data_IF_492682066169
#
_entry.id   IF_492682066169
#
_cell.length_a   1.000
_cell.length_b   1.000
_cell.length_c   1.000
_cell.angle_alpha   90.00
_cell.angle_beta   90.00
_cell.angle_gamma   90.00
#
_symmetry.space_group_name_H-M   'P 1'
#
loop_
_entity.id
_entity.type
_entity.pdbx_description
1 polymer ?
#
# COMPACT_ATOMS: atom_id res chain seq x y z
N UNK A 1 -18.98 -31.28 -32.05
CA UNK A 1 -18.36 -32.47 -32.68
C UNK A 1 -17.37 -33.26 -31.09
N UNK A 2 -17.20 -34.48 -30.45
CA UNK A 2 -16.75 -34.09 -29.37
C UNK A 2 -17.42 -33.54 -27.77
N UNK A 3 -17.41 -34.01 -26.91
CA UNK A 3 -17.37 -35.30 -25.96
C UNK A 3 -16.02 -35.55 -25.92
N UNK A 4 -15.52 -36.53 -24.28
CA UNK A 4 -16.30 -36.24 -23.47
C UNK A 4 -15.39 -36.13 -22.03
N UNK A 5 -15.73 -35.87 -20.94
CA UNK A 5 -16.13 -36.32 -19.40
C UNK A 5 -15.26 -37.54 -19.10
N UNK A 6 -15.06 -36.97 -17.46
CA UNK A 6 -15.02 -38.36 -16.46
C UNK A 6 -13.28 -38.85 -16.50
N UNK A 7 -13.07 -38.24 -15.19
CA UNK A 7 -12.76 -38.75 -13.92
C UNK A 7 -12.12 -40.44 -14.00
N UNK A 8 -11.98 -41.28 -12.74
CA UNK A 8 -10.91 -40.94 -11.50
C UNK A 8 -10.32 -42.25 -11.32
N UNK A 9 -9.83 -42.11 -9.92
CA UNK A 9 -8.78 -43.38 -8.83
C UNK A 9 -7.95 -43.10 -9.14
N UNK A 10 -6.77 -43.54 -7.92
CA UNK A 10 -6.96 -44.45 -6.49
C UNK A 10 -5.90 -45.63 -6.67
N UNK A 11 -5.28 -46.24 -5.55
CA UNK A 11 -4.71 -47.28 -5.38
C UNK A 11 -3.37 -47.43 -6.23
N UNK A 12 -2.44 -48.41 -6.14
CA UNK A 12 -1.55 -48.92 -4.23
C UNK A 12 -0.38 -49.23 -5.00
N UNK A 13 1.05 -49.31 -4.19
CA UNK A 13 1.10 -50.18 -3.36
C UNK A 13 2.73 -50.14 -2.06
N UNK A 14 2.22 -50.76 -0.98
CA UNK A 14 3.73 -50.52 -0.33
C UNK A 14 4.14 -51.85 -0.45
N UNK A 15 5.73 -51.75 0.02
CA UNK A 15 6.65 -52.73 0.48
C UNK A 15 7.65 -52.38 1.58
N UNK A 16 7.86 -53.49 2.60
CA UNK A 16 9.01 -53.15 3.26
C UNK A 16 10.15 -54.20 3.61
N UNK A 17 11.55 -54.01 3.53
CA UNK A 17 12.19 -54.87 4.50
C UNK A 17 13.31 -54.37 4.35
N UNK A 18 14.50 -53.71 5.77
CA UNK A 18 14.59 -54.29 6.75
C UNK A 18 15.48 -55.06 6.87
N UNK A 19 16.91 -54.78 7.20
CA UNK A 19 17.68 -55.80 8.21
C UNK A 19 19.15 -54.71 7.52
N UNK A 20 20.16 -54.29 8.47
CA UNK A 20 20.57 -55.14 9.63
C UNK A 20 21.81 -56.23 9.36
N UNK A 21 22.65 -56.60 9.80
CA UNK A 21 23.85 -55.84 11.10
C UNK A 21 25.03 -56.01 10.30
N UNK A 22 26.14 -55.34 11.18
CA UNK A 22 27.41 -55.33 11.99
C UNK A 22 28.49 -56.15 11.12
N UNK A 23 29.63 -55.54 12.18
CA UNK A 23 31.02 -56.34 12.32
C UNK A 23 31.81 -56.51 10.99
N UNK A 24 33.09 -56.17 11.01
CA UNK A 24 34.16 -56.85 10.53
C UNK A 24 35.48 -55.85 10.19
N UNK A 25 36.30 -55.43 11.06
CA UNK A 25 37.66 -55.26 11.08
C UNK A 25 38.65 -55.63 11.45
N UNK A 26 39.62 -56.05 10.25
CA UNK A 26 40.89 -55.69 11.02
C UNK A 26 42.20 -54.97 10.00
N UNK A 27 43.27 -54.05 10.50
CA UNK A 27 43.85 -53.83 9.76
C UNK A 27 45.13 -54.47 8.78
N UNK A 28 45.61 -53.57 7.94
CA UNK A 28 46.76 -54.03 7.57
C UNK A 28 47.59 -53.02 7.08
N UNK A 29 48.45 -52.69 6.90
CA UNK A 29 49.82 -51.60 6.29
C UNK A 29 50.01 -52.57 5.15
N UNK A 30 50.40 -50.87 4.40
CA UNK A 30 51.23 -51.39 3.19
C UNK A 30 51.63 -49.28 3.03
N UNK A 31 52.91 -49.50 2.54
CA UNK A 31 53.44 -47.99 2.06
C UNK A 31 53.17 -47.66 0.61
N UNK A 32 53.27 -45.97 0.64
CA UNK A 32 53.93 -45.66 -0.20
C UNK A 32 53.90 -45.43 -1.75
N UNK A 33 53.10 -45.05 -2.47
CA UNK A 33 53.57 -44.58 -3.78
C UNK A 33 52.99 -42.94 -4.16
N UNK A 34 53.56 -41.66 -4.71
CA UNK A 34 53.39 -40.54 -4.67
C UNK A 34 52.81 -40.71 -6.29
N UNK A 35 51.84 -40.24 -7.05
CA UNK A 35 51.79 -40.12 -7.91
C UNK A 35 52.05 -38.34 -7.89
N UNK A 36 52.78 -37.55 -9.05
CA UNK A 36 52.81 -36.15 -8.99
C UNK A 36 51.48 -35.80 -10.24
N UNK A 37 50.71 -35.17 -8.88
CA UNK A 37 49.57 -34.42 -9.38
C UNK A 37 50.05 -32.68 -9.99
N UNK A 38 49.85 -32.78 -11.37
CA UNK A 38 50.00 -31.57 -11.74
C UNK A 38 49.24 -30.56 -11.46
N UNK A 39 49.87 -29.40 -11.06
CA UNK A 39 49.33 -28.01 -10.22
C UNK A 39 48.10 -28.06 -10.88
N UNK A 40 46.88 -27.79 -11.07
CA UNK A 40 45.91 -27.03 -11.50
C UNK A 40 46.09 -25.59 -10.71
N UNK A 41 46.71 -24.83 -11.74
CA UNK A 41 46.57 -22.99 -11.79
C UNK A 41 45.28 -23.01 -11.59
N UNK A 42 44.65 -22.81 -10.36
CA UNK A 42 43.26 -22.17 -10.17
C UNK A 42 43.64 -20.82 -10.59
N UNK A 43 42.71 -20.86 -11.48
CA UNK A 43 41.83 -19.09 -12.53
C UNK A 43 41.79 -18.16 -11.59
N UNK A 44 42.90 -17.30 -11.21
CA UNK A 44 42.17 -16.16 -10.00
C UNK A 44 41.00 -15.51 -10.52
N UNK A 45 40.28 -15.49 -9.36
CA UNK A 45 38.66 -14.89 -9.51
C UNK A 45 39.34 -13.57 -10.50
N UNK A 46 38.41 -13.65 -11.45
CA UNK A 46 38.30 -11.97 -11.85
C UNK A 46 38.01 -10.54 -11.02
N UNK A 47 38.96 -10.11 -11.21
CA UNK A 47 38.84 -9.09 -10.33
C UNK A 47 37.46 -7.93 -10.15
N UNK A 48 36.56 -8.15 -10.05
CA UNK A 48 35.56 -7.44 -9.41
C UNK A 48 35.56 -7.26 -8.07
N UNK A 49 36.84 -6.18 -7.98
CA UNK A 49 37.66 -6.07 -6.86
C UNK A 49 36.09 -5.19 -5.78
N UNK A 50 35.56 -5.90 -5.00
CA UNK A 50 34.32 -5.31 -4.47
C UNK A 50 34.61 -3.93 -3.08
N UNK A 51 34.75 -3.14 -3.78
CA UNK A 51 35.58 -1.65 -3.13
C UNK A 51 34.22 -1.25 -2.09
N UNK A 52 34.59 -1.00 -0.93
CA UNK A 52 33.95 -1.72 0.01
C UNK A 52 34.59 -0.43 1.06
N UNK A 53 33.93 0.64 1.71
CA UNK A 53 34.11 1.53 2.82
C UNK A 53 32.55 1.55 3.87
N UNK A 54 33.12 2.21 4.60
CA UNK A 54 32.55 2.26 5.92
C UNK A 54 32.41 3.69 6.54
N UNK A 55 31.42 4.25 6.85
CA UNK A 55 30.88 5.45 7.57
C UNK A 55 30.63 5.49 8.46
N UNK A 56 30.73 6.87 9.49
CA UNK A 56 29.84 6.88 10.76
C UNK A 56 29.80 8.17 11.06
N UNK A 57 29.07 8.74 12.08
CA UNK A 57 29.84 9.81 12.83
C UNK A 57 31.14 9.33 13.56
N UNK A 58 31.50 10.36 13.69
CA UNK A 58 32.94 10.45 14.65
C UNK A 58 32.73 10.53 16.17
N UNK A 59 33.62 9.79 16.92
CA UNK A 59 33.42 10.06 18.61
C UNK A 59 33.73 11.13 18.74
N UNK A 60 32.98 12.66 19.23
CA UNK A 60 33.29 13.69 19.29
C UNK A 60 32.96 14.31 20.38
N UNK A 61 33.00 15.28 21.04
CA UNK A 61 32.20 16.73 21.88
C UNK A 61 30.96 16.57 21.79
N UNK A 62 30.35 16.16 20.58
CA UNK A 62 28.74 15.89 20.62
C UNK A 62 28.41 14.37 20.83
N UNK A 63 28.92 13.58 21.18
CA UNK A 63 28.88 12.24 21.35
C UNK A 63 29.71 10.97 20.61
N UNK A 64 29.12 9.85 21.59
CA UNK A 64 29.99 8.80 20.79
C UNK A 64 28.94 7.51 20.64
N UNK A 65 29.58 7.27 19.53
CA UNK A 65 28.48 5.69 18.71
C UNK A 65 27.40 5.91 18.45
N UNK A 66 27.40 7.62 17.59
CA UNK A 66 25.98 7.86 16.95
C UNK A 66 25.39 7.45 15.68
N UNK A 67 24.35 6.69 15.51
CA UNK A 67 24.01 6.52 14.59
C UNK A 67 23.96 7.78 13.38
N UNK A 68 23.35 8.57 13.77
CA UNK A 68 22.96 9.99 12.52
C UNK A 68 23.55 11.13 13.48
N UNK A 69 23.81 12.34 12.97
CA UNK A 69 24.25 13.52 13.39
C UNK A 69 22.57 14.57 14.00
N UNK A 70 22.32 14.74 15.32
CA UNK A 70 20.91 15.73 15.73
C UNK A 70 21.37 16.62 16.25
N UNK A 71 21.64 18.03 15.78
CA UNK A 71 21.53 19.28 16.61
C UNK A 71 20.39 20.24 16.90
N UNK A 72 20.66 21.02 17.88
CA UNK A 72 19.64 21.83 18.52
C UNK A 72 20.52 23.58 18.65
N UNK A 73 20.62 24.38 17.55
CA UNK A 73 21.28 25.85 17.46
C UNK A 73 20.30 26.50 17.35
N UNK A 74 20.76 27.77 18.35
CA UNK A 74 20.19 29.44 17.99
C UNK A 74 20.38 29.92 16.39
N UNK A 75 19.78 30.74 16.01
CA UNK A 75 20.32 31.54 14.44
C UNK A 75 21.64 32.01 14.38
N UNK A 76 23.00 32.39 13.67
CA UNK A 76 24.29 32.50 14.25
C UNK A 76 25.09 31.26 14.75
N UNK A 77 24.17 30.23 15.30
CA UNK A 77 24.99 29.20 16.07
C UNK A 77 26.17 28.22 14.94
N UNK A 78 27.16 27.80 15.66
CA UNK A 78 27.66 27.00 15.34
C UNK A 78 28.74 25.68 16.16
N UNK A 79 28.59 24.45 15.05
CA UNK A 79 29.13 23.25 15.73
C UNK A 79 29.94 22.82 15.03
N UNK A 80 30.86 22.17 15.93
CA UNK A 80 32.28 21.32 14.82
C UNK A 80 32.27 19.83 15.28
N UNK A 81 31.70 18.72 14.35
CA UNK A 81 32.25 17.63 14.39
C UNK A 81 32.95 16.47 13.34
N UNK A 82 32.78 15.46 12.98
CA UNK A 82 33.77 14.89 12.04
C UNK A 82 32.78 13.74 11.67
N UNK A 83 33.13 13.41 10.25
CA UNK A 83 32.94 11.56 10.01
C UNK A 83 33.76 10.70 10.01
N UNK A 84 33.37 10.01 11.03
CA UNK A 84 34.64 8.92 10.49
C UNK A 84 34.35 7.83 9.19
N UNK A 85 35.72 7.70 8.23
CA UNK A 85 35.77 7.56 7.39
C UNK A 85 36.49 5.50 7.27
N UNK A 86 36.58 4.61 6.82
CA UNK A 86 37.40 3.42 6.96
C UNK A 86 37.20 3.15 5.57
N UNK A 87 38.34 2.10 4.75
CA UNK A 87 38.71 1.85 3.87
C UNK A 87 38.67 0.39 4.44
N UNK A 88 37.67 -0.84 3.81
CA UNK A 88 37.56 -1.85 4.36
C UNK A 88 37.73 -2.60 2.84
N UNK A 89 38.49 -2.20 1.69
CA UNK A 89 38.73 -2.97 0.41
C UNK A 89 40.01 -3.03 0.45
N UNK A 90 41.00 -4.04 -0.16
CA UNK A 90 42.07 -4.43 -0.06
C UNK A 90 42.92 -3.33 -1.22
N UNK A 91 42.73 -2.37 -1.54
CA UNK A 91 43.28 -1.62 -2.69
C UNK A 91 42.75 -0.13 -1.92
N UNK A 92 43.34 0.92 -2.01
CA UNK A 92 43.58 2.36 -1.80
C UNK A 92 42.24 3.28 -2.90
N UNK A 93 41.65 3.92 -2.11
CA UNK A 93 40.20 4.13 -2.42
C UNK A 93 40.19 5.98 -2.27
N UNK A 94 40.08 6.27 -3.65
CA UNK A 94 39.38 7.85 -3.13
C UNK A 94 38.28 8.13 -3.10
N UNK A 95 37.63 9.32 -2.04
CA UNK A 95 36.21 9.24 -2.00
C UNK A 95 36.19 11.39 -2.04
N UNK A 96 35.05 12.00 -2.77
CA UNK A 96 34.49 12.91 -2.17
C UNK A 96 33.91 13.16 -1.54
N UNK A 97 33.97 13.73 -0.26
CA UNK A 97 33.11 14.08 1.06
C UNK A 97 32.32 15.30 0.72
N UNK A 98 31.29 15.31 0.84
CA UNK A 98 30.51 16.72 0.88
C UNK A 98 29.07 16.14 1.74
N UNK A 99 28.65 17.71 2.29
CA UNK A 99 27.08 17.90 2.82
C UNK A 99 26.00 18.26 1.49
N UNK A 100 24.73 17.83 1.36
CA UNK A 100 23.75 17.96 0.79
C UNK A 100 22.50 17.94 1.89
N UNK A 101 21.93 19.00 1.07
CA UNK A 101 20.29 19.00 1.52
C UNK A 101 19.35 17.48 1.58
N UNK A 102 19.20 17.57 2.80
CA UNK A 102 17.90 15.83 2.57
C UNK A 102 16.54 16.16 2.13
N UNK A 103 16.04 15.28 1.06
CA UNK A 103 14.93 15.15 0.70
C UNK A 103 13.78 13.96 0.66
N UNK A 104 12.51 13.90 0.64
CA UNK A 104 11.82 12.80 0.97
C UNK A 104 11.63 12.12 -0.26
N UNK A 105 11.79 10.91 -0.89
CA UNK A 105 11.47 9.92 -1.79
C UNK A 105 10.54 9.47 -1.99
N UNK A 106 9.51 9.64 -3.47
CA UNK A 106 8.26 9.53 -3.14
C UNK A 106 7.87 7.89 -2.64
N UNK A 107 8.60 7.02 -2.03
CA UNK A 107 8.19 6.14 -1.18
C UNK A 107 8.37 6.42 0.36
N UNK A 108 8.89 7.96 0.53
CA UNK A 108 8.76 7.77 1.98
C UNK A 108 10.02 7.59 2.71
N UNK A 109 11.36 7.35 2.22
CA UNK A 109 12.78 7.76 2.62
C UNK A 109 13.09 8.64 2.09
N UNK A 110 14.30 9.16 3.65
CA UNK A 110 15.01 10.19 3.24
C UNK A 110 16.31 10.15 2.35
N UNK A 111 16.37 10.67 1.26
CA UNK A 111 17.85 11.04 0.70
C UNK A 111 18.35 11.91 0.41
N UNK A 112 19.87 11.96 0.12
CA UNK A 112 20.51 13.47 -0.11
C UNK A 112 20.41 13.86 -1.18
N UNK A 113 20.87 15.20 -1.50
CA UNK A 113 20.83 15.84 -3.14
C UNK A 113 22.36 15.13 -3.82
N UNK A 114 22.28 14.46 -5.09
CA UNK A 114 23.88 13.88 -5.60
C UNK A 114 24.69 15.23 -5.50
N UNK A 115 25.99 14.78 -5.20
CA UNK A 115 27.17 15.99 -5.40
C UNK A 115 27.44 16.49 -6.90
N UNK A 116 27.19 17.74 -6.53
CA UNK A 116 27.17 18.90 -7.50
C UNK A 116 25.72 19.42 -7.98
N UNK A 117 24.78 19.01 -7.07
CA UNK A 117 23.32 19.74 -7.07
C UNK A 117 23.71 20.38 -5.70
N UNK A 118 23.05 22.19 -6.28
CA UNK A 118 23.57 23.00 -5.33
C UNK A 118 21.95 23.15 -4.25
N UNK A 119 22.95 23.15 -2.43
CA UNK A 119 21.58 22.78 -1.69
C UNK A 119 21.25 24.47 -1.34
N UNK A 120 20.11 24.44 -0.85
CA UNK A 120 19.66 25.86 -0.45
C UNK A 120 19.70 25.86 0.97
N UNK A 121 19.70 24.62 1.69
CA UNK A 121 19.16 25.10 2.94
C UNK A 121 20.16 24.01 4.29
N UNK A 122 19.85 23.37 5.02
CA UNK A 122 21.42 22.55 5.55
C UNK A 122 22.18 22.04 4.82
N UNK A 123 22.45 21.60 4.12
CA UNK A 123 23.59 21.17 3.48
C UNK A 123 24.38 22.28 2.81
N UNK A 124 24.04 23.65 2.95
CA UNK A 124 24.91 24.85 2.16
C UNK A 124 25.49 25.25 3.45
N UNK A 125 24.62 25.01 4.68
CA UNK A 125 25.28 25.22 5.93
C UNK A 125 26.24 24.43 6.92
N UNK A 126 26.50 23.63 6.11
CA UNK A 126 27.53 22.77 6.45
C UNK A 126 29.00 22.74 5.59
N UNK A 127 30.45 22.95 6.51
CA UNK A 127 31.73 23.28 5.60
C UNK A 127 32.53 21.77 5.78
N UNK A 128 32.69 21.23 4.64
CA UNK A 128 33.40 20.11 5.36
C UNK A 128 35.34 20.65 5.18
N UNK A 129 36.18 20.25 5.65
CA UNK A 129 37.32 20.43 5.52
C UNK A 129 38.45 19.99 4.58
N UNK A 130 38.67 18.98 4.51
CA UNK A 130 38.97 18.01 3.71
C UNK A 130 37.69 17.33 2.50
N UNK A 131 37.16 17.73 1.43
CA UNK A 131 36.27 17.37 0.61
C UNK A 131 36.90 16.51 -0.38
N UNK A 132 38.14 15.92 -0.25
CA UNK A 132 38.98 14.75 -1.15
C UNK A 132 39.80 13.97 -0.04
N UNK A 133 38.98 12.85 -0.22
CA UNK A 133 40.15 11.82 0.89
C UNK A 133 40.71 10.39 -0.01
N UNK A 134 41.82 10.56 0.47
CA UNK A 134 42.30 9.27 -0.20
C UNK A 134 42.78 8.08 1.21
N UNK A 135 42.23 6.77 1.05
CA UNK A 135 42.81 6.33 2.19
C UNK A 135 43.17 4.46 1.63
N UNK A 136 44.32 4.69 2.04
CA UNK A 136 45.34 3.11 1.53
C UNK A 136 44.13 1.53 2.05
N UNK A 137 44.66 0.76 1.94
CA UNK A 137 43.75 -0.36 2.19
C UNK A 137 43.68 -0.32 3.75
N UNK A 138 42.31 -0.99 4.21
CA UNK A 138 42.13 -1.01 5.73
C UNK A 138 42.75 0.33 6.40
N UNK A 139 43.06 1.53 5.77
CA UNK A 139 42.95 3.06 6.63
C UNK A 139 41.68 3.35 6.89
N UNK A 140 41.80 4.23 7.96
CA UNK A 140 40.80 4.97 8.14
C UNK A 140 40.84 6.45 8.46
N UNK A 141 40.21 7.50 8.59
CA UNK A 141 40.32 9.24 8.86
C UNK A 141 38.73 9.38 9.26
N UNK A 142 39.32 10.36 10.34
CA UNK A 142 37.96 11.68 10.65
C UNK A 142 38.42 12.72 9.37
N UNK A 143 37.04 13.14 9.09
CA UNK A 143 36.83 14.23 7.91
C UNK A 143 36.28 15.37 9.42
N UNK A 144 36.68 16.19 9.61
CA UNK A 144 36.07 17.29 10.44
C UNK A 144 35.29 18.16 9.39
N UNK A 145 33.82 18.41 9.81
CA UNK A 145 33.10 20.10 9.37
C UNK A 145 32.06 20.49 10.34
N UNK A 146 32.48 21.48 9.83
CA UNK A 146 31.55 23.10 10.52
C UNK A 146 29.89 23.15 10.18
N UNK A 147 29.16 23.08 11.04
CA UNK A 147 27.90 23.56 10.41
C UNK A 147 27.59 24.92 11.36
N UNK A 148 27.17 25.69 10.38
CA UNK A 148 27.05 27.28 10.92
C UNK A 148 25.32 27.83 10.56
N UNK A 149 25.16 27.95 11.36
CA UNK A 149 23.50 28.59 11.03
C UNK A 149 23.36 29.82 10.68
N UNK A 150 22.81 30.25 9.78
CA UNK A 150 22.61 31.85 9.12
C UNK A 150 22.12 32.12 10.48
N UNK A 151 22.38 33.84 10.44
CA UNK A 151 21.94 34.46 11.51
C UNK A 151 19.99 35.04 11.17
N UNK A 152 19.90 34.54 9.99
CA UNK A 152 18.71 35.18 9.29
C UNK A 152 17.62 33.67 8.91
N UNK A 153 18.31 32.89 9.63
CA UNK A 153 17.69 31.67 9.47
C UNK A 153 16.38 31.26 10.39
N UNK A 154 15.28 31.09 9.25
CA UNK A 154 14.01 30.74 9.96
C UNK A 154 14.46 29.53 11.14
N UNK A 155 13.13 29.95 12.24
CA UNK A 155 12.89 28.27 13.30
C UNK A 155 12.53 27.62 12.80
N UNK A 156 12.66 26.06 12.74
CA UNK A 156 12.13 25.15 12.37
C UNK A 156 13.38 23.79 12.13
N UNK A 157 13.04 22.49 11.96
CA UNK A 157 13.69 21.46 11.39
C UNK A 157 13.99 21.55 10.39
N UNK A 158 15.39 21.38 9.86
CA UNK A 158 16.07 21.26 8.65
C UNK A 158 16.55 19.61 8.84
N UNK A 159 16.68 18.79 7.53
CA UNK A 159 17.41 17.48 7.00
C UNK A 159 18.72 18.10 5.87
N UNK A 160 19.52 17.08 6.19
CA UNK A 160 20.86 17.24 5.18
C UNK A 160 21.76 15.86 5.38
N UNK A 161 22.32 15.59 5.09
CA UNK A 161 23.65 13.99 4.69
C UNK A 161 24.91 14.52 4.77
N UNK A 162 26.03 14.39 5.54
CA UNK A 162 27.55 14.01 5.05
C UNK A 162 27.57 12.97 4.26
N UNK A 163 28.05 13.04 3.23
CA UNK A 163 27.80 11.78 2.13
C UNK A 163 29.88 11.70 2.06
N UNK A 164 30.03 10.59 1.61
CA UNK A 164 31.50 10.21 1.20
C UNK A 164 30.99 9.29 -0.16
N UNK A 165 31.03 9.71 -1.45
CA UNK A 165 31.04 9.48 -2.32
C UNK A 165 32.78 8.85 -3.18
N UNK A 166 31.88 7.94 -3.99
CA UNK A 166 32.84 7.12 -4.84
C UNK A 166 32.64 7.38 -6.60
N UNK A 167 33.18 7.96 -7.31
CA UNK A 167 32.57 7.79 -8.74
C UNK A 167 33.56 7.02 -9.48
N UNK A 168 32.88 5.73 -10.22
CA UNK A 168 33.63 4.75 -10.59
C UNK A 168 33.07 5.17 -12.37
N UNK A 169 34.17 5.00 -13.25
CA UNK A 169 34.16 4.79 -15.02
C UNK A 169 34.41 3.32 -15.46
N UNK A 170 33.44 2.83 -15.65
CA UNK A 170 33.62 1.84 -16.20
C UNK A 170 34.32 1.51 -17.96
N UNK A 171 34.68 0.88 -18.32
CA UNK A 171 35.58 0.41 -19.68
C UNK A 171 34.70 1.01 -20.95
N UNK A 172 33.32 0.51 -20.91
CA UNK A 172 32.01 0.90 -21.37
C UNK A 172 31.82 2.23 -21.08
N UNK A 173 32.02 3.13 -20.64
CA UNK A 173 31.86 4.43 -20.56
C UNK A 173 30.66 4.79 -19.45
N UNK A 174 30.24 3.62 -18.64
CA UNK A 174 29.14 4.25 -17.62
C UNK A 174 29.84 4.32 -16.43
N UNK A 175 29.05 5.56 -16.45
CA UNK A 175 29.35 5.83 -14.64
C UNK A 175 28.69 5.37 -13.80
N UNK A 176 29.42 5.14 -12.75
CA UNK A 176 28.66 4.99 -11.39
C UNK A 176 28.96 5.21 -10.02
N UNK A 177 28.41 6.19 -9.46
CA UNK A 177 28.34 6.57 -8.08
C UNK A 177 27.69 5.74 -7.30
N UNK A 178 28.44 5.69 -6.23
CA UNK A 178 28.14 4.63 -4.82
C UNK A 178 28.68 6.07 -3.56
N UNK A 179 27.28 5.81 -3.16
CA UNK A 179 27.31 7.29 -2.04
C UNK A 179 27.23 6.33 -0.51
N UNK A 180 27.83 6.74 0.74
CA UNK A 180 27.74 6.23 2.10
C UNK A 180 27.40 7.65 2.24
N UNK A 181 26.72 8.22 3.39
CA UNK A 181 26.32 8.97 4.26
C UNK A 181 25.89 8.84 6.00
N UNK A 182 25.88 9.67 6.53
CA UNK A 182 25.23 9.89 7.96
C UNK A 182 24.31 11.24 7.78
N UNK A 183 23.01 11.00 8.09
CA UNK A 183 22.18 11.96 8.26
C UNK A 183 22.14 13.11 9.47
N UNK A 184 22.19 14.49 9.16
CA UNK A 184 21.87 15.57 9.60
C UNK A 184 20.86 16.21 9.94
N UNK A 185 19.93 16.04 11.10
CA UNK A 185 19.17 16.77 11.68
C UNK A 185 19.44 17.69 12.35
N UNK A 186 18.73 18.70 12.61
CA UNK A 186 18.70 20.59 12.88
C UNK A 186 18.11 21.15 12.93
N UNK A 187 17.33 21.24 14.26
CA UNK A 187 16.21 22.15 14.78
C UNK A 187 17.01 23.87 14.80
N UNK A 188 16.52 24.64 14.46
CA UNK A 188 16.73 25.88 14.42
C UNK A 188 16.27 26.57 15.55
N UNK A 189 16.46 27.07 16.97
CA UNK A 189 15.54 27.77 17.91
C UNK A 189 14.43 28.70 17.38
N UNK A 190 13.65 28.92 18.02
CA UNK A 190 12.25 29.71 17.96
C UNK A 190 10.95 29.16 17.91
N UNK A 191 10.61 30.04 17.51
CA UNK A 191 8.73 29.78 17.51
C UNK A 191 8.69 28.53 16.49
N UNK A 192 7.81 27.09 16.93
CA UNK A 192 7.58 26.43 16.12
C UNK A 192 5.86 25.96 15.93
N UNK A 193 5.88 25.96 14.60
CA UNK A 193 4.77 26.09 13.77
C UNK A 193 4.94 24.74 13.24
N UNK A 194 4.19 23.71 13.61
CA UNK A 194 3.73 22.90 13.30
C UNK A 194 2.62 22.53 12.19
N UNK A 195 2.53 22.21 10.96
CA UNK A 195 1.02 22.13 10.39
C UNK A 195 1.01 20.91 9.30
N UNK A 196 -0.46 19.92 9.44
CA UNK A 196 -0.03 18.94 8.56
C UNK A 196 -1.40 18.96 8.01
N UNK A 197 -1.56 18.63 6.42
CA UNK A 197 -2.97 18.48 5.45
C UNK A 197 -2.77 17.11 4.85
N UNK A 198 -4.16 16.71 5.19
CA UNK A 198 -4.62 15.81 4.39
C UNK A 198 -5.30 16.08 2.79
N UNK A 199 -4.79 15.73 1.59
CA UNK A 199 -5.07 16.19 0.30
C UNK A 199 -5.38 15.15 -0.38
N UNK A 200 -6.02 15.69 -1.43
CA UNK A 200 -6.23 15.38 -2.80
C UNK A 200 -6.46 13.24 -2.51
N UNK A 201 -7.37 12.83 -1.57
CA UNK A 201 -7.98 12.19 -1.23
C UNK A 201 -9.01 11.58 -2.53
N UNK A 202 -8.66 10.45 -2.92
CA UNK A 202 -9.30 9.20 -4.13
C UNK A 202 -9.55 7.70 -3.68
N UNK A 203 -10.69 7.47 -3.97
CA UNK A 203 -11.13 6.39 -3.43
C UNK A 203 -12.09 5.10 -4.97
N UNK A 204 -11.09 4.50 -4.85
CA UNK A 204 -11.65 3.29 -5.83
C UNK A 204 -12.01 2.31 -5.09
N UNK A 205 -13.47 1.61 -5.58
CA UNK A 205 -13.64 0.63 -5.56
C UNK A 205 -13.61 -0.87 -5.87
N UNK A 206 -13.28 -2.00 -5.32
CA UNK A 206 -12.89 -2.92 -6.39
C UNK A 206 -13.69 -4.08 -5.73
N UNK A 207 -15.17 -4.05 -7.00
CA UNK A 207 -16.30 -5.08 -6.63
C UNK A 207 -15.72 -6.20 -6.79
N UNK A 208 -16.60 -7.32 -6.12
CA UNK A 208 -16.70 -8.83 -6.70
C UNK A 208 -17.93 -9.16 -7.23
N UNK A 209 -17.81 -10.16 -8.07
CA UNK A 209 -18.54 -10.92 -8.67
C UNK A 209 -19.81 -11.71 -8.38
N UNK A 210 -19.50 -11.92 -6.72
CA UNK A 210 -20.17 -12.52 -5.90
C UNK A 210 -21.43 -11.72 -5.20
N UNK A 211 -22.80 -11.71 -5.32
CA UNK A 211 -23.57 -10.80 -4.65
C UNK A 211 -24.16 -11.16 -3.31
N UNK A 212 -22.73 -11.97 -2.42
CA UNK A 212 -23.36 -12.31 -0.89
C UNK A 212 -21.30 -11.69 -0.33
N UNK A 213 -20.46 -11.87 -1.18
CA UNK A 213 -19.25 -11.01 -0.59
C UNK A 213 -18.96 -9.83 -0.80
N UNK A 214 -17.92 -9.63 0.20
CA UNK A 214 -17.19 -7.83 0.50
C UNK A 214 -16.27 -7.73 -0.94
N UNK A 215 -16.07 -6.61 -1.26
CA UNK A 215 -15.22 -5.94 -2.14
C UNK A 215 -13.79 -5.66 -1.24
N UNK A 216 -12.97 -5.31 -2.17
CA UNK A 216 -12.18 -4.37 -1.47
C UNK A 216 -12.36 -2.88 -2.11
N UNK A 217 -11.58 -1.88 -1.67
CA UNK A 217 -10.92 -0.44 -1.92
C UNK A 217 -9.63 0.16 -1.92
N UNK A 218 -9.14 0.68 -2.98
CA UNK A 218 -8.01 1.07 -2.96
C UNK A 218 -8.33 2.99 -3.03
N UNK A 219 -7.68 3.55 -1.63
CA UNK A 219 -7.47 4.94 -1.13
C UNK A 219 -6.10 5.60 -1.24
N UNK A 220 -6.31 6.72 -2.02
CA UNK A 220 -5.12 7.38 -2.37
C UNK A 220 -5.02 8.64 -2.12
N UNK A 221 -4.02 8.95 -0.96
CA UNK A 221 -4.18 10.78 -0.56
C UNK A 221 -2.49 10.84 -0.15
N UNK A 222 -2.76 12.71 -0.18
CA UNK A 222 -1.21 13.24 0.01
C UNK A 222 -1.50 13.93 1.29
N UNK A 223 -0.05 13.22 1.70
CA UNK A 223 0.30 14.08 3.14
C UNK A 223 0.77 15.20 2.97
N UNK A 224 0.80 16.67 3.44
CA UNK A 224 1.91 17.79 3.31
C UNK A 224 2.59 18.12 4.40
N UNK A 225 3.34 18.39 5.04
CA UNK A 225 3.89 19.22 5.80
C UNK A 225 3.89 20.41 5.46
N UNK A 226 3.26 21.05 5.83
CA UNK A 226 3.09 22.93 5.73
C UNK A 226 3.43 23.41 6.83
N UNK A 227 4.10 22.99 7.74
CA UNK A 227 4.47 23.70 8.81
C UNK A 227 6.11 23.67 8.76
N UNK A 228 6.86 24.31 9.98
CA UNK A 228 8.17 24.76 9.88
C UNK A 228 9.07 23.43 11.09
N UNK A 229 8.60 22.16 10.70
CA UNK A 229 9.08 20.86 11.88
C UNK A 229 8.88 19.71 11.37
N UNK A 230 9.61 18.77 11.76
CA UNK A 230 9.50 17.42 11.63
C UNK A 230 8.47 16.89 12.10
N UNK A 231 7.67 15.90 11.43
CA UNK A 231 6.29 15.24 11.74
C UNK A 231 5.93 13.63 11.65
N UNK A 232 5.90 13.27 12.68
CA UNK A 232 5.58 11.84 12.57
C UNK A 232 4.04 11.35 12.72
N UNK A 233 3.49 11.15 11.57
CA UNK A 233 2.48 10.97 11.19
C UNK A 233 1.83 9.51 11.09
N UNK A 234 0.72 9.24 12.38
CA UNK A 234 -0.37 8.15 12.03
C UNK A 234 -1.58 8.17 11.35
N UNK A 235 -1.78 7.23 10.33
CA UNK A 235 -2.53 7.83 10.07
C UNK A 235 -4.23 6.83 9.91
N UNK A 236 -5.28 7.05 10.16
CA UNK A 236 -6.76 6.02 9.97
C UNK A 236 -7.04 6.18 8.31
N UNK A 237 -7.64 4.94 8.13
CA UNK A 237 -8.57 5.51 6.70
C UNK A 237 -9.32 4.40 7.39
N UNK A 238 -10.66 5.22 7.17
CA UNK A 238 -12.24 5.19 7.09
C UNK A 238 -12.34 4.68 5.78
N UNK A 239 -13.64 3.46 5.71
CA UNK A 239 -14.30 3.26 5.08
C UNK A 239 -15.96 3.20 5.38
N UNK A 240 -16.67 3.65 4.89
CA UNK A 240 -18.06 3.02 4.92
C UNK A 240 -19.24 3.86 3.94
N UNK A 241 -20.31 2.84 4.43
CA UNK A 241 -21.96 2.83 3.37
C UNK A 241 -22.53 4.58 3.64
N UNK A 242 -23.14 4.96 3.69
CA UNK A 242 -24.27 6.08 4.22
C UNK A 242 -24.48 5.80 5.63
N UNK A 243 -23.93 7.30 5.96
CA UNK A 243 -24.23 7.54 7.69
C UNK A 243 -23.09 5.91 8.53
N UNK A 244 -21.93 5.96 7.76
CA UNK A 244 -21.37 4.65 8.21
C UNK A 244 -21.38 3.55 8.46
N UNK A 245 -22.57 2.83 7.75
CA UNK A 245 -23.02 1.72 7.78
C UNK A 245 -22.32 0.63 6.95
N UNK A 246 -22.01 -0.18 7.47
CA UNK A 246 -20.48 -1.44 7.10
C UNK A 246 -19.54 -1.03 7.34
N UNK A 247 -18.91 0.02 8.12
CA UNK A 247 -17.85 0.80 8.43
C UNK A 247 -16.30 -0.62 8.50
N UNK A 248 -15.34 -0.12 7.98
CA UNK A 248 -14.04 -1.09 7.83
C UNK A 248 -13.10 -0.16 8.06
N UNK A 249 -12.37 -0.05 8.77
CA UNK A 249 -10.63 0.59 8.59
C UNK A 249 -9.55 -0.25 8.21
N UNK A 250 -8.64 0.88 8.17
CA UNK A 250 -6.95 0.27 8.05
C UNK A 250 -5.81 1.21 8.49
N UNK A 251 -4.94 0.58 9.10
CA UNK A 251 -3.99 1.84 9.60
C UNK A 251 -3.10 1.85 8.58
N UNK A 252 -2.15 3.39 8.28
CA UNK A 252 -1.13 3.75 7.47
C UNK A 252 0.07 3.45 8.16
N UNK A 253 0.89 3.30 8.68
CA UNK A 253 1.96 3.76 8.78
C UNK A 253 3.12 4.44 8.41
N UNK A 254 2.39 6.12 7.96
CA UNK A 254 3.11 6.71 7.23
C UNK A 254 4.64 7.19 7.43
N UNK A 255 5.37 7.15 6.83
CA UNK A 255 6.71 7.70 7.08
C UNK A 255 7.08 9.51 7.49
N UNK A 256 8.34 9.82 8.40
CA UNK A 256 8.34 11.18 8.57
C UNK A 256 8.24 11.69 7.97
N UNK A 257 7.67 13.22 7.95
CA UNK A 257 7.65 14.21 7.06
C UNK A 257 8.50 15.68 7.27
N UNK A 258 9.42 15.75 6.42
CA UNK A 258 10.19 17.03 6.64
C UNK A 258 9.62 18.41 6.02
N UNK A 259 9.79 19.63 6.98
CA UNK A 259 9.00 20.55 6.65
C UNK A 259 9.00 20.93 4.87
N UNK A 260 7.95 21.45 4.30
CA UNK A 260 7.45 21.68 3.01
C UNK A 260 7.22 20.27 2.02
N UNK A 261 7.48 19.10 2.75
CA UNK A 261 7.23 18.14 1.97
C UNK A 261 6.18 17.50 1.76
N UNK A 262 5.76 16.64 0.58
CA UNK A 262 4.54 16.21 0.27
C UNK A 262 4.54 14.87 -0.10
N UNK A 263 3.65 13.76 0.50
CA UNK A 263 4.50 12.28 0.45
C UNK A 263 2.58 11.73 0.39
N UNK A 264 2.70 10.94 -1.34
CA UNK A 264 1.49 10.31 -1.92
C UNK A 264 1.78 8.75 -1.33
N UNK A 265 0.25 8.50 -0.71
CA UNK A 265 -0.13 7.39 -0.15
C UNK A 265 -1.27 7.00 -0.42
N UNK A 266 -1.16 5.13 -0.85
CA UNK A 266 -1.83 4.63 -1.19
C UNK A 266 -2.31 3.09 -0.88
N UNK A 267 -3.66 3.00 0.28
CA UNK A 267 -3.64 1.92 0.88
C UNK A 267 -4.65 1.19 0.55
N UNK A 268 -4.74 -0.21 0.40
CA UNK A 268 -6.07 -1.04 -0.02
C UNK A 268 -6.62 -1.45 1.57
N UNK A 269 -7.62 -1.60 1.38
CA UNK A 269 -8.90 -1.72 2.48
C UNK A 269 -9.70 -2.86 2.31
N UNK A 270 -9.25 -4.16 2.99
CA UNK A 270 -10.73 -5.22 2.55
C UNK A 270 -11.81 -5.38 3.33
N UNK A 271 -13.06 -6.11 2.79
CA UNK A 271 -14.09 -6.10 3.78
C UNK A 271 -15.33 -5.11 3.24
N UNK A 272 -15.42 -4.62 2.15
CA UNK A 272 -15.84 -3.26 2.11
C UNK A 272 -17.00 -3.94 1.51
N UNK A 273 -18.69 -3.56 1.90
CA UNK A 273 -19.97 -4.03 1.64
C UNK A 273 -20.04 -2.94 0.24
N UNK A 274 -20.32 -3.33 -0.79
CA UNK A 274 -21.09 -2.50 -1.47
C UNK A 274 -22.52 -1.72 -1.02
N UNK A 275 -22.57 -1.28 -0.90
CA UNK A 275 -24.21 -0.15 -0.02
C UNK A 275 -24.23 0.76 -1.27
N UNK A 276 -23.64 0.70 -2.49
CA UNK A 276 -23.98 1.79 -2.98
C UNK A 276 -23.64 3.40 -2.96
N UNK A 277 -23.30 3.94 -2.36
CA UNK A 277 -22.19 5.05 -2.30
C UNK A 277 -21.72 4.61 -0.85
N UNK A 278 -19.91 4.52 -1.53
CA UNK A 278 -19.00 4.55 -0.68
C UNK A 278 -18.36 5.77 -0.29
N UNK A 279 -18.21 6.20 1.11
CA UNK A 279 -17.31 7.46 1.44
C UNK A 279 -16.31 6.80 2.41
N UNK A 280 -14.56 7.53 1.78
CA UNK A 280 -13.81 7.49 2.29
C UNK A 280 -13.41 8.72 3.42
N UNK A 281 -12.63 8.62 4.32
CA UNK A 281 -12.10 9.61 5.36
C UNK A 281 -11.00 9.16 5.82
N UNK A 282 -10.08 10.02 5.44
CA UNK A 282 -8.58 9.74 6.30
C UNK A 282 -8.19 11.18 7.07
N UNK A 283 -7.97 10.22 8.16
CA UNK A 283 -7.80 11.26 9.63
C UNK A 283 -6.21 10.73 10.38
N UNK A 284 -5.66 11.89 9.60
CA UNK A 284 -3.87 11.94 9.93
C UNK A 284 -3.90 12.34 11.46
N UNK A 285 -3.26 11.91 12.79
CA UNK A 285 -2.86 12.40 13.38
C UNK A 285 -1.44 12.86 13.27
N UNK A 286 -0.55 13.66 14.19
CA UNK A 286 0.84 13.79 14.20
C UNK A 286 1.47 14.20 15.12
N UNK A 287 2.21 13.74 15.38
CA UNK A 287 3.42 14.56 16.62
C UNK A 287 4.62 15.12 15.98
N UNK A 288 5.63 16.55 16.63
CA UNK A 288 7.08 16.66 16.45
C UNK A 288 7.86 16.11 16.40
N UNK A 289 8.35 15.45 16.20
CA UNK A 289 9.66 14.49 16.22
C UNK A 289 10.47 15.07 17.18
N UNK A 290 11.12 14.39 18.52
CA UNK A 290 12.04 14.86 19.48
C UNK A 290 13.20 15.41 18.85
N UNK A 291 13.94 16.16 19.96
CA UNK A 291 14.82 16.87 19.63
C UNK A 291 16.46 16.12 19.52
N UNK A 292 15.84 15.32 20.48
CA UNK A 292 17.43 14.32 20.85
C UNK A 292 17.61 13.06 20.11
N UNK A 293 18.78 12.57 20.25
CA UNK A 293 18.29 10.94 19.44
C UNK A 293 18.96 10.25 20.37
N UNK A 294 18.76 10.13 21.87
CA UNK A 294 18.37 9.65 22.97
C UNK A 294 16.46 9.60 22.77
N UNK A 295 16.49 8.71 22.80
CA UNK A 295 14.70 8.28 22.02
C UNK A 295 13.33 9.33 22.37
N UNK A 296 12.69 9.51 21.67
CA UNK A 296 11.21 9.61 21.66
C UNK A 296 10.61 10.34 23.51
N UNK A 297 10.99 11.41 23.71
CA UNK A 297 10.44 12.17 24.98
C UNK A 297 9.33 12.98 24.11
N UNK A 298 8.11 12.31 24.23
CA UNK A 298 6.81 13.84 23.26
C UNK A 298 7.18 15.00 23.49
N UNK A 299 6.89 15.67 22.08
CA UNK A 299 6.83 16.87 22.30
C UNK A 299 5.66 17.49 23.28
N UNK A 300 5.82 18.47 23.44
CA UNK A 300 5.16 19.14 25.04
C UNK A 300 3.89 20.08 23.95
N UNK A 301 3.97 19.48 22.59
CA UNK A 301 2.94 20.26 22.11
C UNK A 301 1.70 19.50 21.65
N UNK A 302 0.24 20.21 21.56
CA UNK A 302 -0.59 19.08 21.48
C UNK A 302 -0.69 18.61 20.09
N UNK A 303 -1.19 16.83 19.88
CA UNK A 303 -1.29 16.64 18.66
C UNK A 303 -1.94 17.10 17.92
N UNK A 304 -1.22 16.56 16.46
CA UNK A 304 -2.05 17.79 14.92
C UNK A 304 -3.29 16.75 15.08
N UNK A 305 -4.35 16.76 14.14
CA UNK A 305 -4.95 16.42 13.78
C UNK A 305 -5.83 16.83 12.07
N UNK A 306 -5.34 16.16 11.44
CA UNK A 306 -5.84 16.61 9.99
C UNK A 306 -6.46 15.83 8.70
N UNK A 307 -8.00 15.75 8.67
CA UNK A 307 -8.84 15.17 8.21
C UNK A 307 -9.01 15.24 6.63
N UNK A 308 -8.95 14.39 6.08
CA UNK A 308 -9.34 14.54 4.62
C UNK A 308 -10.80 13.04 3.99
N UNK A 309 -11.32 13.65 2.95
CA UNK A 309 -12.45 12.95 2.71
C UNK A 309 -12.80 12.96 0.85
N UNK A 310 -13.35 12.16 0.89
CA UNK A 310 -13.76 11.74 -0.98
C UNK A 310 -14.72 10.35 -0.70
N UNK A 311 -15.94 10.66 -1.98
CA UNK A 311 -16.53 8.84 -1.76
C UNK A 311 -16.85 8.59 -3.74
N UNK A 312 -16.72 7.80 -3.64
CA UNK A 312 -17.08 6.56 -4.69
C UNK A 312 -18.41 5.68 -5.01
N UNK A 313 -19.02 5.31 -5.95
CA UNK A 313 -19.66 4.24 -6.57
C UNK A 313 -19.58 2.47 -6.25
N UNK A 314 -19.89 2.06 -5.07
CA UNK A 314 -19.73 0.85 -4.61
C UNK A 314 -21.19 -0.11 -4.30
N UNK A 315 -21.48 0.44 -6.47
CA UNK A 315 -22.88 -0.86 -6.85
C UNK A 315 -22.94 -2.23 -6.53
N UNK A 316 -23.70 -2.91 -6.33
CA UNK A 316 -23.85 -4.04 -6.00
C UNK A 316 -24.22 -4.56 -7.27
N UNK A 317 -23.70 -4.33 -8.67
CA UNK A 317 -24.44 -4.48 -9.78
C UNK A 317 -24.69 -6.33 -10.53
N UNK A 318 -24.17 -7.13 -9.93
CA UNK A 318 -24.28 -8.63 -9.59
C UNK A 318 -25.64 -8.94 -8.95
N UNK A 319 -25.87 -8.25 -7.52
CA UNK A 319 -27.43 -8.44 -6.87
C UNK A 319 -28.11 -7.61 -7.45
N UNK A 320 -27.99 -6.56 -8.39
CA UNK A 320 -29.42 -5.85 -8.95
C UNK A 320 -29.88 -6.75 -9.99
N UNK A 321 -28.52 -7.10 -10.97
CA UNK A 321 -28.32 -8.11 -12.18
C UNK A 321 -29.74 -9.41 -11.98
N UNK A 322 -28.97 -9.85 -10.22
CA UNK A 322 -30.40 -10.76 -10.10
C UNK A 322 -31.58 -10.32 -9.42
N UNK A 323 -31.48 -9.42 -8.84
CA UNK A 323 -32.95 -8.69 -8.68
C UNK A 323 -34.41 -8.24 -9.84
N UNK A 324 -33.54 -7.64 -10.50
CA UNK A 324 -34.11 -8.07 -12.50
C UNK A 324 -34.40 -9.00 -13.07
N UNK A 325 -33.66 -10.20 -12.65
CA UNK A 325 -33.93 -11.09 -13.58
C UNK A 325 -35.12 -11.81 -12.89
N UNK A 326 -35.29 -11.88 -11.49
CA UNK A 326 -36.19 -12.54 -10.54
C UNK A 326 -37.09 -11.29 -10.52
N UNK A 327 -37.25 -10.34 -10.59
CA UNK A 327 -38.54 -9.19 -11.05
C UNK A 327 -39.27 -9.63 -12.40
N UNK A 328 -38.48 -9.54 -13.26
CA UNK A 328 -39.01 -10.44 -14.84
C UNK A 328 -40.04 -11.65 -14.55
N UNK A 329 -38.86 -12.66 -14.31
CA UNK A 329 -39.74 -13.71 -13.79
C UNK A 329 -40.87 -14.08 -12.97
N UNK A 330 -40.82 -12.80 -11.81
CA UNK A 330 -42.00 -13.16 -11.18
C UNK A 330 -43.56 -12.08 -12.28
N UNK A 331 -42.97 -11.50 -12.64
CA UNK A 331 -43.51 -10.59 -13.53
C UNK A 331 -44.42 -11.47 -15.28
N UNK A 332 -43.42 -12.71 -15.61
CA UNK A 332 -43.74 -13.44 -16.92
C UNK A 332 -44.31 -14.54 -15.96
N UNK A 333 -44.63 -14.94 -14.85
CA UNK A 333 -45.34 -15.75 -13.77
C UNK A 333 -46.80 -15.40 -14.10
N UNK A 334 -47.12 -14.15 -13.26
CA UNK A 334 -48.38 -13.70 -13.28
C UNK A 334 -48.77 -13.09 -14.83
N UNK A 335 -48.11 -12.72 -15.55
CA UNK A 335 -48.99 -12.51 -17.23
C UNK A 335 -49.46 -13.72 -17.87
N UNK A 336 -48.74 -14.87 -17.54
CA UNK A 336 -48.59 -16.20 -17.88
C UNK A 336 -49.88 -16.89 -17.54
N UNK A 337 -49.88 -16.66 -15.73
CA UNK A 337 -51.26 -16.91 -15.21
C UNK A 337 -52.33 -16.28 -15.85
N UNK A 338 -52.24 -15.00 -15.88
CA UNK A 338 -54.28 -14.48 -16.38
C UNK A 338 -53.93 -14.80 -17.77
N UNK A 339 -53.31 -14.93 -18.79
CA UNK A 339 -53.22 -15.50 -20.04
C UNK A 339 -53.93 -16.88 -20.17
N UNK A 340 -53.19 -17.86 -19.37
CA UNK A 340 -53.98 -18.88 -19.29
C UNK A 340 -55.34 -18.70 -18.33
N UNK A 341 -55.97 -18.23 -17.62
CA UNK A 341 -57.26 -18.02 -16.87
C UNK A 341 -58.05 -17.59 -18.03
N UNK A 342 -57.25 -16.67 -18.87
CA UNK A 342 -58.30 -15.59 -19.95
C UNK A 342 -58.67 -17.34 -21.04
N UNK A 343 -57.86 -17.76 -21.55
CA UNK A 343 -57.85 -18.63 -22.22
C UNK A 343 -59.02 -19.53 -22.16
N UNK A 344 -59.02 -20.46 -20.39
CA UNK A 344 -59.72 -20.92 -20.58
C UNK A 344 -61.37 -20.36 -19.81
N UNK A 345 -61.47 -18.98 -19.58
CA UNK A 345 -62.56 -18.34 -19.77
C UNK A 345 -63.07 -18.59 -21.27
N UNK A 346 -62.26 -18.18 -22.41
CA UNK A 346 -62.94 -18.78 -23.54
C UNK A 346 -63.10 -19.40 -24.37
N UNK A 347 -62.52 -20.85 -23.84
CA UNK A 347 -62.85 -21.75 -24.01
C UNK A 347 -64.50 -22.34 -23.47
N UNK A 348 -64.12 -22.27 -21.72
CA UNK A 348 -65.63 -22.29 -21.47
C UNK A 348 -66.85 -21.38 -21.95
N UNK A 349 -66.46 -19.99 -22.36
CA UNK A 349 -67.80 -18.93 -23.24
C UNK A 349 -67.84 -20.09 -24.07
N UNK A 350 -67.04 -20.53 -25.21
CA UNK A 350 -67.02 -20.95 -26.31
C UNK A 350 -67.48 -22.26 -26.11
N UNK A 351 -67.73 -23.05 -25.01
CA UNK A 351 -68.42 -24.58 -25.19
C UNK A 351 -70.09 -23.77 -24.38
N UNK A 352 -69.56 -22.76 -23.93
CA UNK A 352 -71.39 -22.61 -23.36
C UNK A 352 -72.14 -21.89 -24.96
N UNK A 353 -71.54 -21.50 -24.94
CA UNK A 353 -72.15 -20.37 -26.72
C UNK A 353 -72.58 -21.84 -27.38
N UNK A 354 -71.88 -23.02 -28.01
CA UNK A 354 -71.88 -24.26 -28.66
C UNK A 354 -73.16 -25.26 -28.27
N UNK A 355 -73.07 -24.99 -26.74
CA UNK A 355 -74.26 -26.20 -25.93
C UNK A 355 -75.53 -25.41 -26.47
N UNK A 356 -75.69 -23.94 -26.55
CA UNK A 356 -76.49 -23.13 -27.06
C UNK A 356 -77.37 -23.26 -27.95
N UNK A 357 -76.26 -23.23 -28.88
CA UNK A 357 -76.64 -23.62 -30.70
C UNK A 357 -77.10 -25.36 -30.91
N UNK A 358 -76.44 -25.94 -30.15
CA UNK A 358 -77.29 -27.41 -29.65
C UNK A 358 -78.21 -27.64 -29.39
N UNK A 359 -78.54 -27.41 -28.58
CA UNK A 359 -79.48 -27.02 -27.23
C UNK A 359 -81.09 -26.55 -28.01
N UNK A 360 -81.22 -26.30 -29.13
CA UNK A 360 -81.96 -25.57 -29.92
C UNK A 360 -82.70 -26.61 -30.96
N UNK A 361 -83.31 -28.14 -30.54
CA UNK A 361 -84.19 -28.53 -31.35
C UNK A 361 -86.19 -27.60 -30.50
N UNK A 362 -86.73 -27.20 -32.08
CA UNK A 362 -87.27 -26.44 -31.91
C UNK A 362 -89.10 -26.58 -30.78
N UNK A 363 -89.18 -25.27 -30.43
CA UNK A 363 -90.84 -24.93 -29.75
C UNK A 363 -91.70 -24.80 -30.79
N UNK A 364 -92.53 -25.49 -31.16
CA UNK A 364 -93.64 -24.85 -32.52
C UNK A 364 -94.74 -24.15 -31.75
N UNK A 365 -94.99 -22.99 -32.11
CA UNK A 365 -95.78 -22.39 -31.34
C UNK A 365 -97.00 -22.32 -30.84
N UNK A 366 -97.41 -23.54 -29.68
CA UNK A 366 -98.84 -23.42 -29.88
C UNK A 366 -99.39 -22.33 -28.98
N UNK A 367 -100.39 -20.81 -30.15
CA UNK A 367 -100.92 -19.88 -29.32
C UNK A 367 -102.12 -20.47 -29.33
N UNK A 368 -102.35 -20.18 -27.51
CA UNK A 368 -104.01 -19.83 -27.26
C UNK A 368 -104.15 -18.79 -26.52
N UNK A 369 -105.14 -17.88 -27.22
CA UNK A 369 -105.06 -16.71 -26.58
C UNK A 369 -106.41 -16.57 -25.30
N UNK A 370 -106.22 -16.27 -24.58
CA UNK A 370 -107.30 -15.63 -23.43
C UNK A 370 -107.23 -14.19 -22.94
N UNK A 371 -107.59 -13.32 -22.88
CA UNK A 371 -107.46 -12.29 -22.31
C UNK A 371 -108.06 -12.17 -20.99
N UNK A 372 -108.02 -11.18 -19.99
CA UNK A 372 -108.60 -10.76 -18.66
C UNK A 372 -109.61 -10.09 -18.57
N UNK A 373 -110.81 -11.02 -18.06
CA UNK A 373 -111.74 -10.66 -17.45
C UNK A 373 -111.94 -10.38 -15.95
N UNK A 374 -112.40 -9.46 -15.51
CA UNK A 374 -112.27 -8.90 -14.00
C UNK A 374 -113.45 -9.35 -13.15
N UNK A 375 -113.31 -9.63 -11.53
CA UNK A 375 -113.77 -10.02 -10.25
C UNK A 375 -115.17 -9.94 -10.60
N UNK A 376 -115.85 -10.79 -9.88
CA UNK A 376 -116.72 -10.51 -8.43
C UNK A 376 -116.98 -10.84 -7.52
N UNK A 377 -117.81 -10.56 -6.23
CA UNK A 377 -117.58 -10.98 -5.01
C UNK A 377 -119.06 -11.35 -4.64
N UNK A 378 -118.52 -12.77 -3.53
CA UNK A 378 -119.46 -12.92 -2.55
C UNK A 378 -119.03 -14.55 -2.04
N UNK A 379 -119.19 -14.54 -0.74
CA UNK A 379 -119.27 -16.11 0.32
C UNK A 379 -120.70 -16.12 0.48
N UNK A 380 -121.23 -17.59 0.72
CA UNK A 380 -120.44 -18.14 1.78
C UNK A 380 -119.81 -19.65 0.79
#
# INVERSE_FOLDING_TARGET
>A
MSQAKSSPVRLLLSLVAASALLLGTPAVASATAAPSAASATAAAPSADTAVTWSVKPADTAQGRDRPNYAYDLAPGGTVGDALYVANRSPQPITLSVYAADGFLTEDGSLDILAGGVASTDLGSWVSIETPELTLDSGASAEVPFTVTVPADASPGDYAAGVVASMRVTADNGTITERRLGSRVHLRVQGDLAPALTVGDVVVDYHGTASPIESGSATVTYTLTNTGNTRLDPAVDVALGGPFGLAGVTADDDAPELLPGSSLQRTVEVAGVVPLGLLAAEVTATSQVVSRTLAGAEPSALDPLVSEGAASTAAMPWTALAILLVLALFVAWRIVAARRRKAAHARELAAAVAAARAEGAPGVDAERETVPVGGATVSEP
#
